data_IF_315219731981
#
_entry.id   IF_315219731981
#
_cell.length_a   1.000
_cell.length_b   1.000
_cell.length_c   1.000
_cell.angle_alpha   90.00
_cell.angle_beta   90.00
_cell.angle_gamma   90.00
#
_symmetry.space_group_name_H-M   'P 1'
#
loop_
_entity.id
_entity.type
_entity.pdbx_description
1 polymer ?
#
# COMPACT_ATOMS: atom_id res chain seq x y z
N UNK A 1 -1.02 7.58 2.94
CA UNK A 1 -0.46 6.64 4.01
C UNK A 1 -0.60 5.39 4.29
N UNK A 2 0.61 4.43 4.45
CA UNK A 2 0.37 3.01 4.09
C UNK A 2 0.60 2.62 5.41
N UNK A 3 -0.31 2.30 6.50
CA UNK A 3 0.13 1.86 7.93
C UNK A 3 -0.59 0.64 8.49
N UNK A 4 0.24 -0.38 8.53
CA UNK A 4 -0.40 -1.87 8.84
C UNK A 4 -1.16 -2.14 9.27
N UNK A 5 -1.20 -1.24 10.44
CA UNK A 5 -2.25 -0.84 11.55
C UNK A 5 -3.60 -0.99 11.05
N UNK A 6 -3.70 -0.28 10.31
CA UNK A 6 -5.23 0.04 9.46
C UNK A 6 -5.68 -0.72 8.46
N UNK A 7 -5.13 -1.67 8.13
CA UNK A 7 -5.79 -2.49 7.64
C UNK A 7 -6.66 -3.63 8.45
N UNK A 8 -8.05 -3.74 8.05
CA UNK A 8 -8.60 -4.56 9.01
C UNK A 8 -8.17 -6.21 8.46
N UNK A 9 -8.65 -6.89 9.43
CA UNK A 9 -8.44 -8.94 8.74
C UNK A 9 -8.31 -9.10 7.89
N UNK A 10 -8.41 -10.03 6.82
CA UNK A 10 -8.41 -9.97 5.44
C UNK A 10 -7.90 -9.22 4.44
N UNK A 11 -8.10 -8.18 4.70
CA UNK A 11 -7.17 -7.17 3.50
C UNK A 11 -6.09 -7.23 2.88
N UNK A 12 -5.98 -7.06 1.61
CA UNK A 12 -5.15 -7.43 1.05
C UNK A 12 -4.81 -8.93 1.38
N UNK A 13 -5.75 -9.57 1.36
CA UNK A 13 -5.92 -11.72 1.37
C UNK A 13 -4.84 -11.93 2.86
N UNK A 14 -4.86 -11.07 3.80
CA UNK A 14 -4.05 -11.33 4.66
C UNK A 14 -4.67 -11.50 5.99
N UNK A 15 -3.95 -12.34 6.97
CA UNK A 15 -5.27 -12.41 7.65
C UNK A 15 -5.02 -11.39 9.33
N UNK A 16 -3.77 -10.95 9.12
CA UNK A 16 -3.42 -9.90 10.02
C UNK A 16 -2.45 -8.96 9.65
N UNK A 17 -2.87 -7.82 8.50
CA UNK A 17 -1.88 -7.05 8.02
C UNK A 17 -0.54 -6.65 9.16
N UNK A 18 -1.21 -6.43 9.98
CA UNK A 18 -0.26 -5.32 11.51
C UNK A 18 0.45 -6.41 10.91
N UNK A 19 0.25 -7.30 11.53
CA UNK A 19 1.48 -8.45 11.86
C UNK A 19 2.47 -9.20 10.61
N UNK A 20 2.11 -8.29 9.57
CA UNK A 20 2.86 -8.83 8.23
C UNK A 20 3.38 -7.27 7.52
N UNK A 21 4.49 -6.45 7.86
CA UNK A 21 4.26 -4.70 7.49
C UNK A 21 5.17 -5.26 5.88
N UNK A 22 5.92 -5.92 5.37
CA UNK A 22 6.23 -6.29 4.39
C UNK A 22 5.43 -6.21 2.99
N UNK A 23 4.63 -7.60 3.63
CA UNK A 23 3.32 -7.97 2.53
C UNK A 23 2.04 -6.82 2.72
N UNK A 24 1.84 -6.43 3.38
CA UNK A 24 0.89 -4.95 3.44
C UNK A 24 1.35 -4.16 2.49
N UNK A 25 2.44 -3.46 2.64
CA UNK A 25 3.92 -2.25 1.97
C UNK A 25 3.35 -2.77 0.80
N UNK A 26 3.70 -3.86 0.18
CA UNK A 26 4.53 -4.51 -0.91
C UNK A 26 2.59 -4.80 -1.92
N UNK A 27 1.50 -5.51 -1.23
CA UNK A 27 0.81 -5.27 -2.26
C UNK A 27 0.25 -4.16 -2.13
N UNK A 28 -0.24 -2.81 -1.54
CA UNK A 28 -0.81 -1.92 -1.22
C UNK A 28 -0.06 -1.25 -2.26
N UNK A 29 1.55 -0.84 -2.15
CA UNK A 29 2.04 -0.30 -3.25
C UNK A 29 2.00 -0.84 -4.92
N UNK A 30 2.19 -2.04 -5.01
CA UNK A 30 1.80 -2.85 -6.06
C UNK A 30 0.57 -2.58 -6.93
N UNK A 31 -0.27 -2.40 -6.14
CA UNK A 31 -1.92 -2.16 -6.70
C UNK A 31 -1.42 -0.85 -6.98
N UNK A 32 -1.21 0.38 -5.58
CA UNK A 32 -1.00 1.49 -6.58
C UNK A 32 -0.11 1.96 -7.86
N UNK A 33 0.77 1.19 -8.16
CA UNK A 33 1.58 0.99 -9.10
C UNK A 33 1.22 0.85 -10.39
N UNK A 34 0.37 -0.24 -10.56
CA UNK A 34 -1.01 -0.91 -11.48
C UNK A 34 -1.98 0.37 -12.12
N UNK A 35 -2.46 0.41 -11.01
CA UNK A 35 -3.30 2.24 -11.42
C UNK A 35 -2.11 3.14 -12.14
N UNK A 36 -1.30 3.60 -11.09
CA UNK A 36 -0.61 4.71 -11.99
C UNK A 36 0.04 4.29 -13.09
N UNK A 37 0.28 2.99 -13.96
CA UNK A 37 0.79 2.49 -14.66
C UNK A 37 -0.15 2.88 -15.92
N UNK A 38 -1.53 2.99 -15.79
CA UNK A 38 -2.33 2.88 -16.65
C UNK A 38 -3.00 1.51 -17.60
N UNK A 39 -2.28 0.74 -16.57
CA UNK A 39 -2.73 -0.73 -16.91
C UNK A 39 -4.16 -0.88 -16.88
N UNK A 40 -4.74 -1.94 -17.34
CA UNK A 40 -6.23 -1.78 -16.91
C UNK A 40 -5.76 -3.61 -17.25
N UNK A 41 -6.63 -4.45 -16.23
CA UNK A 41 -7.29 -5.49 -16.54
C UNK A 41 -7.81 -6.30 -18.23
N UNK A 42 -7.59 -6.60 -18.61
CA UNK A 42 -8.49 -7.35 -19.95
C UNK A 42 -9.87 -7.69 -19.57
N UNK A 43 -10.82 -7.06 -20.41
CA UNK A 43 -11.90 -6.46 -20.27
C UNK A 43 -13.11 -7.54 -20.20
N UNK A 44 -13.40 -7.93 -19.00
CA UNK A 44 -14.08 -8.99 -18.12
C UNK A 44 -14.33 -8.68 -16.73
N UNK A 45 -14.05 -7.43 -16.08
CA UNK A 45 -15.42 -6.94 -15.17
C UNK A 45 -16.38 -5.70 -15.17
N UNK A 46 -17.29 -5.93 -15.84
CA UNK A 46 -18.38 -4.58 -16.10
C UNK A 46 -18.64 -3.91 -15.01
N UNK A 47 -18.25 -2.72 -15.08
CA UNK A 47 -19.60 -1.79 -14.25
C UNK A 47 -19.44 -0.74 -14.80
N UNK A 48 -21.34 -0.20 -15.45
CA UNK A 48 -21.07 0.93 -16.34
C UNK A 48 -21.24 2.33 -15.23
N UNK A 49 -20.78 2.88 -16.27
CA UNK A 49 -20.06 4.54 -15.87
C UNK A 49 -21.39 5.32 -15.46
N UNK A 50 -21.47 5.58 -14.29
CA UNK A 50 -22.98 6.85 -14.45
C UNK A 50 -21.95 8.28 -14.72
N UNK A 51 -22.34 8.93 -15.35
CA UNK A 51 -22.21 10.43 -15.53
C UNK A 51 -23.22 10.84 -15.02
N UNK A 52 -22.71 11.55 -13.93
CA UNK A 52 -23.56 12.55 -13.23
C UNK A 52 -23.19 14.09 -13.14
N UNK A 53 -23.85 15.09 -14.10
CA UNK A 53 -23.90 16.17 -13.48
C UNK A 53 -24.63 16.83 -12.51
N UNK A 54 -24.33 18.27 -11.69
CA UNK A 54 -24.87 18.41 -11.07
C UNK A 54 -25.71 18.00 -9.53
N UNK A 55 -25.84 17.80 -8.48
CA UNK A 55 -27.22 18.51 -7.41
C UNK A 55 -27.52 17.57 -6.49
N UNK A 56 -26.77 18.20 -5.36
CA UNK A 56 -27.70 17.81 -3.78
C UNK A 56 -27.27 17.01 -2.88
N UNK A 57 -26.96 16.98 -1.62
CA UNK A 57 -26.85 16.68 -0.99
C UNK A 57 -27.95 15.64 -0.19
N UNK A 58 -27.43 14.40 0.53
CA UNK A 58 -28.10 13.74 1.98
C UNK A 58 -27.01 12.50 2.78
N UNK A 59 -26.87 12.10 3.28
CA UNK A 59 -26.27 11.05 4.05
C UNK A 59 -26.53 10.10 3.87
N UNK A 60 -25.64 8.83 4.09
CA UNK A 60 -25.72 7.57 4.56
C UNK A 60 -25.05 6.45 3.20
N UNK A 61 -24.25 5.26 3.75
CA UNK A 61 -23.78 4.35 2.71
C UNK A 61 -22.86 4.97 2.11
N UNK A 62 -21.56 4.46 2.34
CA UNK A 62 -20.57 4.04 1.52
C UNK A 62 -20.24 2.66 1.73
N UNK A 63 -20.60 2.57 0.07
CA UNK A 63 -20.53 1.12 0.12
C UNK A 63 -19.32 0.48 -0.32
N UNK A 64 -18.91 -0.92 -0.05
CA UNK A 64 -17.94 -1.63 0.09
C UNK A 64 -16.68 -1.71 -1.27
N UNK A 65 -15.50 -1.15 -0.53
CA UNK A 65 -14.04 -0.96 -1.42
C UNK A 65 -14.32 -2.17 -1.75
N UNK A 66 -15.06 -2.74 -2.86
CA UNK A 66 -14.56 -4.01 -3.59
C UNK A 66 -13.45 -3.85 -3.93
N UNK A 67 -12.58 -4.88 -2.53
CA UNK A 67 -11.10 -5.31 -2.81
C UNK A 67 -10.66 -5.99 -3.76
N UNK A 68 -10.66 -5.77 -5.20
CA UNK A 68 -10.20 -6.85 -5.87
C UNK A 68 -9.55 -7.88 -5.18
N UNK A 69 -9.63 -9.03 -5.76
CA UNK A 69 -9.83 -10.43 -5.06
C UNK A 69 -8.76 -11.02 -5.86
N UNK A 70 -7.33 -10.87 -5.64
CA UNK A 70 -5.94 -11.62 -6.23
C UNK A 70 -6.36 -12.95 -6.71
N UNK A 71 -7.79 -13.64 -6.10
CA UNK A 71 -7.83 -15.08 -5.99
C UNK A 71 -8.32 -15.42 -7.81
N UNK A 72 -8.29 -14.66 -8.68
CA UNK A 72 -8.85 -14.94 -10.09
C UNK A 72 -7.49 -14.79 -11.04
N UNK A 73 -6.48 -14.36 -10.44
CA UNK A 73 -5.11 -13.79 -11.06
C UNK A 73 -4.31 -14.74 -11.01
N UNK A 74 -3.82 -15.36 -11.35
CA UNK A 74 -2.22 -16.14 -11.24
C UNK A 74 -1.10 -15.10 -10.79
N UNK A 75 -0.09 -15.17 -9.82
CA UNK A 75 0.48 -14.04 -9.81
C UNK A 75 1.73 -14.02 -10.83
N UNK A 76 1.41 -15.51 -11.76
CA UNK A 76 2.46 -15.50 -13.25
C UNK A 76 1.91 -14.59 -14.45
N UNK A 77 0.68 -14.07 -14.23
CA UNK A 77 0.12 -13.68 -15.67
C UNK A 77 0.12 -12.21 -15.13
N UNK A 78 1.20 -11.20 -13.94
CA UNK A 78 1.48 -10.22 -13.98
C UNK A 78 2.94 -9.89 -14.43
N UNK A 79 3.04 -8.68 -14.79
CA UNK A 79 3.93 -8.08 -15.38
C UNK A 79 4.50 -7.55 -13.60
N UNK A 80 6.46 -7.89 -13.77
CA UNK A 80 6.84 -7.07 -12.10
C UNK A 80 6.60 -5.89 -12.29
N UNK A 81 6.38 -5.44 -10.63
CA UNK A 81 5.84 -3.81 -10.78
C UNK A 81 6.82 -2.89 -10.98
N UNK A 82 8.27 -3.35 -10.41
CA UNK A 82 9.52 -2.52 -10.98
C UNK A 82 9.51 -1.99 -12.35
N UNK A 83 9.01 -3.27 -13.33
CA UNK A 83 9.34 -3.12 -15.01
C UNK A 83 7.93 -2.00 -15.31
N UNK A 84 6.91 -2.00 -14.55
CA UNK A 84 5.98 -1.09 -14.99
C UNK A 84 6.10 0.57 -14.54
N UNK A 85 6.33 1.40 -15.87
CA UNK A 85 6.55 2.77 -16.00
C UNK A 85 5.38 3.23 -16.13
N UNK A 86 5.44 4.13 -14.89
CA UNK A 86 4.13 5.58 -15.04
C UNK A 86 3.92 6.35 -16.20
N UNK A 87 3.22 6.44 -17.05
CA UNK A 87 2.60 6.94 -18.22
C UNK A 87 3.17 8.70 -18.24
N UNK A 88 3.55 9.20 -19.18
CA UNK A 88 4.96 10.10 -18.80
C UNK A 88 4.14 11.93 -18.50
N UNK A 89 2.79 11.88 -18.85
CA UNK A 89 2.11 12.78 -18.90
C UNK A 89 1.89 13.98 -17.25
N UNK A 90 3.27 13.77 -16.88
CA UNK A 90 3.60 14.83 -15.19
C UNK A 90 2.33 13.65 -14.50
N UNK A 91 3.33 12.92 -14.13
CA UNK A 91 2.46 11.95 -12.67
C UNK A 91 3.55 12.20 -11.23
N UNK A 92 2.68 12.34 -10.44
CA UNK A 92 3.67 13.19 -9.27
C UNK A 92 4.52 11.84 -8.73
N UNK A 93 5.53 11.90 -8.33
CA UNK A 93 6.49 10.88 -7.34
C UNK A 93 5.47 10.82 -6.33
N UNK A 94 5.51 9.15 -5.93
CA UNK A 94 4.46 8.99 -4.31
C UNK A 94 5.77 8.83 -3.66
N UNK A 95 5.38 9.08 -2.66
CA UNK A 95 6.15 9.01 -1.14
C UNK A 95 4.94 8.81 -0.36
N UNK A 96 5.14 6.78 0.17
CA UNK A 96 4.57 6.43 1.30
C UNK A 96 4.63 7.28 2.42
N UNK A 97 4.11 7.44 3.48
CA UNK A 97 3.78 7.54 4.78
C UNK A 97 3.86 6.02 5.21
N UNK A 98 4.90 5.91 6.08
CA UNK A 98 5.40 4.31 6.82
C UNK A 98 5.26 4.41 7.95
N UNK A 99 4.67 3.42 8.85
CA UNK A 99 4.32 3.70 10.67
C UNK A 99 6.00 2.65 11.14
N UNK A 100 6.11 3.78 11.89
CA UNK A 100 7.17 3.99 13.35
C UNK A 100 6.45 3.52 14.44
N UNK A 101 5.38 3.41 14.97
CA UNK A 101 5.07 3.01 16.22
C UNK A 101 3.87 1.61 16.12
N UNK A 102 4.02 1.54 17.48
CA UNK A 102 2.81 0.20 17.79
C UNK A 102 1.90 0.44 18.14
N UNK A 103 0.76 0.25 17.35
CA UNK A 103 -0.77 0.51 17.31
C UNK A 103 -1.29 -0.92 18.61
N UNK A 104 -1.28 -0.34 19.88
CA UNK A 104 -1.54 -1.64 20.86
C UNK A 104 -3.05 -1.23 21.06
N UNK A 105 -3.76 -0.52 20.34
CA UNK A 105 -5.50 -1.36 20.33
C UNK A 105 -5.98 -2.02 19.07
N UNK A 106 -4.90 -2.08 17.93
CA UNK A 106 -5.61 -2.99 17.31
C UNK A 106 -5.06 -4.47 17.60
N UNK A 107 -6.36 -5.38 17.26
CA UNK A 107 -6.39 -6.97 17.76
C UNK A 107 -5.32 -7.56 16.92
N UNK A 108 -4.40 -8.29 17.35
CA UNK A 108 -3.30 -9.13 16.99
C UNK A 108 -1.93 -8.21 16.49
N UNK A 109 -1.75 -7.29 16.81
CA UNK A 109 -0.77 -6.01 16.76
C UNK A 109 0.18 -6.86 17.06
N UNK A 110 1.63 -6.45 16.78
CA UNK A 110 3.00 -6.81 17.10
C UNK A 110 3.47 -5.35 17.43
N UNK A 111 4.68 -5.62 18.12
CA UNK A 111 5.54 -4.52 18.54
C UNK A 111 6.38 -3.98 17.05
N UNK A 112 5.96 -2.86 16.96
CA UNK A 112 7.36 -2.24 15.71
C UNK A 112 8.30 -2.22 16.74
N UNK A 113 9.81 -2.70 15.82
CA UNK A 113 11.20 -2.21 15.69
C UNK A 113 11.86 -1.84 14.42
N UNK A 114 13.02 -1.47 14.88
CA UNK A 114 14.03 -1.92 13.13
C UNK A 114 13.46 -2.57 12.34
N UNK A 115 13.34 -4.07 12.22
CA UNK A 115 12.70 -5.42 11.69
C UNK A 115 11.57 -5.31 10.54
N UNK A 116 10.41 -4.49 12.06
CA UNK A 116 9.14 -4.38 11.29
C UNK A 116 9.49 -3.08 10.11
N UNK A 117 10.30 -2.12 10.76
CA UNK A 117 10.08 -0.49 10.07
C UNK A 117 11.25 -0.85 8.26
N UNK A 118 12.59 -1.85 8.86
CA UNK A 118 13.06 -2.34 7.04
C UNK A 118 12.16 -3.14 6.49
N UNK A 119 11.36 -3.91 6.76
CA UNK A 119 10.56 -4.73 6.24
C UNK A 119 9.37 -3.71 5.50
N UNK A 120 8.85 -2.77 5.63
CA UNK A 120 8.05 -1.93 5.65
C UNK A 120 8.70 -1.25 4.08
N UNK A 121 10.19 -0.45 4.38
CA UNK A 121 11.06 -0.32 3.69
C UNK A 121 11.22 -1.04 2.27
N UNK A 122 12.06 -1.88 2.75
CA UNK A 122 11.62 -2.85 1.75
C UNK A 122 11.13 -3.53 0.56
N UNK A 123 9.53 -3.74 0.92
CA UNK A 123 8.06 -3.79 0.56
C UNK A 123 8.12 -2.22 -0.05
N UNK A 124 8.28 -1.20 0.09
CA UNK A 124 8.35 0.31 -0.45
C UNK A 124 9.54 0.01 -1.94
N UNK A 125 10.32 -0.81 -1.99
CA UNK A 125 11.19 -0.85 -3.04
C UNK A 125 10.97 -1.71 -4.06
N UNK A 126 10.47 -2.91 -2.93
CA UNK A 126 9.96 -3.95 -3.93
C UNK A 126 8.57 -3.62 -4.79
N UNK A 127 7.94 -2.94 -4.41
CA UNK A 127 7.22 -2.10 -5.74
C UNK A 127 7.40 -1.51 -6.53
N UNK A 128 8.74 -1.03 -6.31
CA UNK A 128 9.13 -0.37 -7.38
C UNK A 128 9.41 1.33 -7.03
N UNK A 129 9.27 1.67 -5.70
CA UNK A 129 8.74 3.05 -5.34
C UNK A 129 10.24 3.38 -4.74
N UNK A 130 10.90 4.55 -4.74
CA UNK A 130 12.11 4.85 -4.32
C UNK A 130 12.40 5.61 -2.98
N UNK A 131 11.28 6.06 -2.65
CA UNK A 131 10.75 7.65 -1.63
C UNK A 131 10.12 6.87 -0.37
N UNK A 132 9.98 7.50 0.63
CA UNK A 132 8.92 7.28 1.77
C UNK A 132 9.06 8.10 2.46
N UNK A 133 8.41 8.34 3.48
CA UNK A 133 8.54 9.15 4.93
C UNK A 133 8.19 7.80 6.52
N UNK A 134 9.05 8.15 6.99
CA UNK A 134 8.20 7.68 8.76
C UNK A 134 7.50 8.62 9.26
N UNK A 135 6.47 7.94 9.79
CA UNK A 135 5.58 8.83 11.35
C UNK A 135 5.46 8.48 12.35
N UNK A 136 5.61 8.95 13.22
CA UNK A 136 4.98 8.79 14.54
C UNK A 136 4.72 9.90 15.25
N UNK A 137 3.45 9.73 15.97
CA UNK A 137 2.92 11.31 16.47
C UNK A 137 3.56 11.65 17.59
N UNK A 138 4.15 10.71 18.27
CA UNK A 138 5.60 11.01 19.70
C UNK A 138 6.40 11.38 18.91
N UNK A 139 6.69 11.89 17.61
CA UNK A 139 7.90 12.01 17.20
C UNK A 139 9.21 11.24 17.25
N UNK A 140 9.10 10.56 17.76
CA UNK A 140 10.44 9.11 18.07
C UNK A 140 10.40 8.56 17.00
N UNK A 141 11.53 8.18 16.26
CA UNK A 141 11.78 7.22 15.13
C UNK A 141 12.88 6.26 15.64
N UNK A 142 12.80 5.07 15.25
CA UNK A 142 13.34 3.81 15.21
C UNK A 142 14.70 3.99 14.21
N UNK A 143 15.84 4.27 14.62
CA UNK A 143 16.42 4.70 14.03
C UNK A 143 17.87 3.46 13.87
N UNK A 144 17.33 1.86 14.30
CA UNK A 144 17.79 0.42 14.07
C UNK A 144 17.63 0.43 12.60
N UNK A 145 16.12 0.73 12.41
CA UNK A 145 15.09 0.60 11.00
C UNK A 145 16.11 0.60 9.57
N UNK A 146 16.81 2.19 9.78
CA UNK A 146 17.17 3.65 9.27
C UNK A 146 18.80 1.98 8.31
N UNK A 147 18.88 2.32 6.97
CA UNK A 147 20.16 1.62 6.61
C UNK A 147 20.92 3.10 7.26
N UNK A 148 22.28 1.85 7.68
CA UNK A 148 23.67 3.39 7.98
C UNK A 148 24.62 3.74 6.50
N UNK A 149 24.78 4.81 6.68
CA UNK A 149 25.65 5.17 5.16
C UNK A 149 26.27 4.70 4.77
N UNK A 150 26.82 3.38 5.51
CA UNK A 150 28.09 2.83 4.47
C UNK A 150 27.41 1.24 4.09
N UNK A 151 25.99 1.08 4.11
CA UNK A 151 25.28 -0.09 3.43
C UNK A 151 24.49 0.45 2.03
N UNK A 152 24.40 2.03 1.58
CA UNK A 152 23.54 2.61 0.44
C UNK A 152 24.70 2.53 -0.55
N UNK A 153 25.89 2.14 -0.64
CA UNK A 153 27.31 3.21 -1.66
C UNK A 153 27.84 1.81 -2.54
#
# INVERSE_FOLDING_TARGET
MVYPSHYGPGNLGLAVPDAQPYETIYRSMSASRRVLSGWTPPEEAGVSENNASEGSVSENSVSENEALSEADFSEEDFPDPRELTPAEEIRAQVRPWLQDFTATWVNGHISYGPEEIRAQIQGVYDAGYEEWILWNAANRYTEGGLLAEEEGA
#
